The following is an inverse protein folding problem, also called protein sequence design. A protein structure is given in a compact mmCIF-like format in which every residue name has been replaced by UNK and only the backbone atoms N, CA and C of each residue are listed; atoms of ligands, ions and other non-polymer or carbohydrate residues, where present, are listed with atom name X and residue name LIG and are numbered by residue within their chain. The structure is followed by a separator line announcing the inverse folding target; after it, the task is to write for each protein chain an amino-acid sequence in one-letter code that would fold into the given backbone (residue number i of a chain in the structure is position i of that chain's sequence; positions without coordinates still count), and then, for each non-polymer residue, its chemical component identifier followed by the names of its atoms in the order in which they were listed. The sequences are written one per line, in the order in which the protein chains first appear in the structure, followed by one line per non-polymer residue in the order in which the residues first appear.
data_IF_731385662207
#
_entry.id   IF_731385662207
#
_cell.length_a   1.000
_cell.length_b   1.000
_cell.length_c   1.000
_cell.angle_alpha   90.00
_cell.angle_beta   90.00
_cell.angle_gamma   90.00
#
_symmetry.space_group_name_H-M   'P 1'
#
loop_
_entity.id
_entity.type
_entity.pdbx_description
1 polymer ?
#
# COMPACT_ATOMS: atom_id res chain seq x y z
N UNK A 1 23.68 -12.44 -14.47
CA UNK A 1 22.29 -12.53 -15.16
C UNK A 1 22.01 -13.53 -14.26
N UNK A 2 22.36 -15.14 -14.21
CA UNK A 2 22.02 -16.33 -13.32
C UNK A 2 22.01 -15.74 -11.65
N UNK A 3 23.25 -15.20 -11.48
CA UNK A 3 23.13 -14.88 -9.71
C UNK A 3 22.33 -13.37 -9.23
N UNK A 4 21.92 -12.47 -10.36
CA UNK A 4 20.88 -11.59 -10.23
C UNK A 4 19.72 -12.42 -10.19
N UNK A 5 18.95 -12.81 -10.41
CA UNK A 5 17.27 -13.72 -10.58
C UNK A 5 17.45 -14.48 -9.39
N UNK A 6 18.42 -15.15 -9.20
CA UNK A 6 18.44 -16.19 -8.16
C UNK A 6 18.57 -15.60 -6.69
N UNK A 7 19.53 -14.61 -6.56
CA UNK A 7 19.71 -13.30 -5.51
C UNK A 7 18.40 -12.97 -5.33
N UNK A 8 17.47 -12.32 -6.15
CA UNK A 8 16.48 -11.63 -5.95
C UNK A 8 15.20 -12.19 -5.63
N UNK A 9 15.16 -13.63 -6.13
CA UNK A 9 14.54 -14.94 -5.38
C UNK A 9 14.64 -14.96 -4.28
N UNK A 10 15.90 -15.26 -4.02
CA UNK A 10 16.53 -15.35 -2.48
C UNK A 10 15.77 -14.18 -1.44
N UNK A 11 16.23 -12.87 -1.66
CA UNK A 11 15.36 -11.51 -0.75
C UNK A 11 13.93 -11.94 -1.08
N UNK A 12 13.33 -11.78 -2.19
CA UNK A 12 11.96 -12.10 -2.04
C UNK A 12 11.65 -13.52 -1.33
N UNK A 13 12.04 -14.28 -1.10
CA UNK A 13 11.56 -15.12 0.17
C UNK A 13 11.93 -15.35 1.00
N UNK A 14 12.84 -14.68 1.55
CA UNK A 14 13.86 -14.14 2.78
C UNK A 14 12.51 -13.21 3.37
N UNK A 15 12.65 -12.29 2.79
CA UNK A 15 10.96 -10.84 3.10
C UNK A 15 9.65 -11.50 3.12
N UNK A 16 9.15 -12.64 2.47
CA UNK A 16 8.20 -13.31 2.99
C UNK A 16 8.09 -14.10 4.32
N UNK A 17 9.05 -15.10 3.97
CA UNK A 17 9.53 -16.03 5.09
C UNK A 17 9.42 -15.25 6.47
N UNK A 18 10.12 -13.92 6.34
CA UNK A 18 10.24 -12.96 7.47
C UNK A 18 8.83 -12.21 8.43
N UNK A 19 7.76 -11.81 7.39
CA UNK A 19 6.75 -11.69 7.41
C UNK A 19 5.59 -12.68 8.18
N UNK A 20 5.78 -13.85 7.49
CA UNK A 20 5.35 -15.09 7.85
C UNK A 20 6.00 -15.29 9.75
N UNK A 21 7.02 -15.55 9.88
CA UNK A 21 7.44 -15.95 11.07
C UNK A 21 8.02 -15.00 12.24
N UNK A 22 8.12 -13.77 11.57
CA UNK A 22 8.82 -12.67 12.40
C UNK A 22 10.39 -12.88 12.75
N UNK A 23 11.01 -13.83 11.71
CA UNK A 23 12.28 -14.29 11.80
C UNK A 23 12.85 -13.84 10.07
N UNK A 24 13.68 -13.52 10.07
CA UNK A 24 14.45 -12.09 10.28
C UNK A 24 13.92 -11.25 11.06
N UNK A 25 14.95 -10.37 11.89
CA UNK A 25 13.49 -9.20 12.75
C UNK A 25 14.22 -7.60 11.29
N UNK A 26 15.13 -7.78 10.51
CA UNK A 26 15.21 -6.62 10.19
C UNK A 26 14.35 -6.25 8.50
N UNK A 27 14.11 -7.67 8.20
CA UNK A 27 12.86 -7.28 6.93
C UNK A 27 11.77 -7.13 7.51
N UNK A 28 11.64 -7.73 8.66
CA UNK A 28 9.92 -6.98 9.35
C UNK A 28 10.45 -5.93 9.48
N UNK A 29 10.80 -5.21 10.59
CA UNK A 29 11.25 -4.17 10.96
C UNK A 29 10.86 -2.91 9.88
N UNK A 30 11.69 -3.03 8.39
CA UNK A 30 11.54 -2.39 7.48
C UNK A 30 10.54 -2.04 6.94
N UNK A 31 9.62 -3.28 6.82
CA UNK A 31 7.86 -3.53 6.31
C UNK A 31 7.31 -2.60 7.30
N UNK A 32 7.24 -2.98 8.50
CA UNK A 32 6.23 -2.26 9.36
C UNK A 32 6.22 -0.57 9.58
N UNK A 33 7.79 -0.10 8.87
CA UNK A 33 7.91 1.37 8.60
C UNK A 33 7.50 1.64 7.93
N UNK A 34 7.06 0.83 6.54
CA UNK A 34 6.50 1.32 5.14
C UNK A 34 4.86 0.90 4.78
N UNK A 35 4.52 -0.03 6.29
CA UNK A 35 3.42 -0.34 6.26
C UNK A 35 2.62 -0.61 7.45
N UNK A 36 2.44 0.06 8.23
CA UNK A 36 2.15 0.90 9.72
C UNK A 36 0.60 -0.08 9.81
N UNK A 37 1.03 -0.89 10.47
CA UNK A 37 -0.45 -2.26 10.75
C UNK A 37 -0.33 -2.97 10.45
N UNK A 38 0.35 -3.67 8.52
CA UNK A 38 -0.05 -4.66 7.86
C UNK A 38 -0.09 -5.90 8.86
N UNK A 39 -1.00 -6.44 8.89
CA UNK A 39 -1.14 -8.29 9.29
C UNK A 39 -0.98 -9.08 8.29
N UNK A 40 0.39 -10.05 8.24
CA UNK A 40 0.26 -10.73 7.35
C UNK A 40 -0.75 -11.87 7.08
N UNK A 41 -1.30 -12.01 6.17
CA UNK A 41 -2.43 -13.37 5.88
C UNK A 41 -1.04 -14.26 4.86
N UNK A 42 -1.48 -15.65 5.45
CA UNK A 42 -0.81 -17.03 4.54
C UNK A 42 -1.60 -17.16 3.22
N UNK A 43 -1.10 -17.46 2.27
CA UNK A 43 -2.29 -17.65 0.88
C UNK A 43 -1.43 -18.96 0.68
N UNK A 44 -2.27 -20.37 0.83
CA UNK A 44 -1.74 -21.83 0.16
C UNK A 44 -1.20 -21.65 -1.04
N UNK A 45 -2.99 -20.89 -2.04
CA UNK A 45 -2.48 -20.71 -3.63
C UNK A 45 -1.16 -20.00 -4.15
N UNK A 46 -0.99 -19.01 -3.18
CA UNK A 46 0.43 -18.14 -3.75
C UNK A 46 1.25 -18.69 -3.27
N UNK A 47 1.69 -19.12 -2.62
CA UNK A 47 2.68 -20.18 -1.76
C UNK A 47 3.02 -21.53 -3.13
N UNK A 48 2.11 -22.00 -3.02
CA UNK A 48 2.40 -23.17 -4.17
C UNK A 48 2.97 -22.37 -5.81
N UNK A 49 2.28 -21.65 -5.92
CA UNK A 49 2.27 -20.68 -7.48
C UNK A 49 3.97 -20.35 -7.29
N UNK A 50 4.47 -19.91 -6.48
CA UNK A 50 5.45 -19.35 -5.96
C UNK A 50 6.50 -20.46 -5.55
N UNK A 51 6.68 -21.23 -4.96
CA UNK A 51 7.11 -22.67 -5.34
C UNK A 51 7.21 -23.27 -6.38
N UNK A 52 6.24 -23.18 -7.42
CA UNK A 52 6.35 -23.90 -8.48
C UNK A 52 7.09 -23.29 -9.56
N UNK A 53 6.48 -21.89 -9.52
CA UNK A 53 7.95 -21.05 -10.29
C UNK A 53 9.36 -21.29 -9.86
N UNK A 54 9.93 -21.37 -8.74
CA UNK A 54 10.64 -21.09 -7.90
C UNK A 54 11.85 -22.73 -8.23
N UNK A 55 10.98 -23.87 -8.72
CA UNK A 55 11.56 -24.98 -9.05
C UNK A 55 11.75 -25.20 -10.37
N UNK A 56 10.54 -24.63 -11.05
CA UNK A 56 10.98 -24.31 -12.59
C UNK A 56 11.97 -23.64 -12.86
N UNK A 57 12.40 -22.33 -12.29
CA UNK A 57 13.73 -21.81 -12.34
C UNK A 57 15.16 -22.66 -11.85
N UNK A 58 14.74 -23.36 -10.90
CA UNK A 58 16.14 -24.27 -10.79
C UNK A 58 16.10 -25.58 -12.05
N UNK A 59 14.97 -25.98 -12.20
CA UNK A 59 15.08 -26.82 -13.64
C UNK A 59 15.31 -25.77 -14.80
N UNK A 60 15.19 -24.94 -15.42
CA UNK A 60 15.50 -24.14 -16.00
C UNK A 60 17.21 -24.12 -16.34
N UNK A 61 17.86 -23.36 -14.67
CA UNK A 61 19.01 -23.17 -14.76
C UNK A 61 20.09 -24.81 -15.14
N UNK A 62 19.51 -25.91 -14.42
CA UNK A 62 20.31 -27.28 -14.64
C UNK A 62 20.00 -27.48 -16.24
N UNK A 63 19.21 -27.22 -16.66
CA UNK A 63 18.49 -27.80 -18.13
C UNK A 63 19.84 -26.85 -19.04
N UNK A 64 19.66 -25.39 -18.58
CA UNK A 64 20.84 -24.46 -19.47
C UNK A 64 22.26 -25.35 -19.25
N UNK A 65 22.32 -25.83 -17.90
CA UNK A 65 24.07 -26.74 -17.79
C UNK A 65 24.42 -27.28 -18.78
N UNK A 66 23.66 -27.95 -19.30
CA UNK A 66 23.03 -29.54 -20.41
C UNK A 66 24.30 -28.99 -21.55
N UNK A 67 25.05 -29.72 -22.00
CA UNK A 67 26.16 -29.87 -23.41
C UNK A 67 25.75 -29.45 -24.27
N UNK A 68 24.79 -29.49 -25.59
CA UNK A 68 24.89 -29.44 -26.55
C UNK A 68 23.26 -28.68 -27.15
N UNK A 69 23.15 -27.25 -26.93
CA UNK A 69 22.14 -26.59 -27.18
C UNK A 69 23.06 -25.35 -27.91
N UNK A 70 22.03 -25.01 -29.23
CA UNK A 70 22.16 -23.62 -29.78
C UNK A 70 22.41 -22.11 -28.88
N UNK A 71 23.55 -21.60 -29.25
CA UNK A 71 24.01 -20.56 -28.90
C UNK A 71 22.81 -18.86 -28.01
N UNK A 72 21.91 -19.29 -29.29
CA UNK A 72 20.60 -18.16 -29.30
C UNK A 72 19.69 -18.67 -28.18
N UNK A 73 19.30 -19.73 -27.84
CA UNK A 73 18.36 -19.65 -26.45
C UNK A 73 19.47 -20.04 -25.48
N UNK A 74 20.64 -19.68 -25.65
CA UNK A 74 21.46 -20.11 -24.17
C UNK A 74 21.11 -18.20 -23.75
N UNK A 75 21.43 -17.01 -24.50
CA UNK A 75 21.14 -16.10 -24.25
C UNK A 75 20.06 -15.63 -23.76
N UNK A 76 18.98 -16.18 -24.26
CA UNK A 76 17.60 -15.44 -23.79
C UNK A 76 16.70 -16.44 -23.00
N UNK A 77 17.05 -17.50 -22.78
CA UNK A 77 16.01 -18.44 -21.41
C UNK A 77 16.15 -17.65 -20.24
N UNK A 78 17.19 -17.48 -19.56
CA UNK A 78 17.76 -16.97 -18.78
C UNK A 78 17.30 -15.83 -17.92
N UNK A 79 17.39 -14.72 -18.92
CA UNK A 79 17.02 -13.50 -18.81
C UNK A 79 15.56 -13.57 -18.77
N UNK A 80 14.87 -14.14 -19.58
CA UNK A 80 13.28 -14.04 -19.60
C UNK A 80 12.58 -15.12 -18.53
N UNK A 81 12.99 -16.23 -18.09
CA UNK A 81 12.67 -16.74 -17.21
C UNK A 81 13.15 -15.78 -15.56
N UNK A 82 14.51 -15.59 -15.51
CA UNK A 82 14.42 -14.76 -14.54
C UNK A 82 13.98 -13.94 -14.50
N UNK A 83 12.98 -12.72 -15.12
CA UNK A 83 11.86 -11.88 -15.08
C UNK A 83 10.84 -12.50 -14.85
N UNK A 84 10.23 -13.40 -15.25
CA UNK A 84 9.70 -13.91 -15.25
C UNK A 84 8.97 -14.67 -13.58
N UNK A 85 10.23 -15.07 -13.21
CA UNK A 85 10.25 -15.81 -11.49
C UNK A 85 10.31 -14.44 -10.59
N UNK A 86 11.07 -13.50 -11.18
CA UNK A 86 10.99 -12.09 -10.10
C UNK A 86 9.81 -11.45 -10.09
N UNK A 87 9.22 -11.18 -10.76
CA UNK A 87 7.70 -10.81 -11.50
C UNK A 87 6.80 -11.50 -10.51
N UNK A 88 6.24 -12.86 -11.29
CA UNK A 88 5.43 -13.98 -10.27
C UNK A 88 6.03 -14.03 -8.56
N UNK A 89 7.10 -13.89 -8.32
CA UNK A 89 7.24 -14.01 -6.64
C UNK A 89 6.80 -12.93 -6.19
N UNK A 90 7.10 -11.65 -6.81
CA UNK A 90 6.35 -10.47 -6.22
C UNK A 90 4.97 -9.93 -6.32
N UNK A 91 4.57 -10.31 -7.43
CA UNK A 91 2.86 -10.39 -7.63
C UNK A 91 2.25 -11.51 -6.68
N UNK A 92 2.88 -12.28 -6.18
CA UNK A 92 2.41 -13.74 -5.82
C UNK A 92 2.51 -13.45 -3.69
N UNK A 93 3.61 -13.18 -3.43
CA UNK A 93 4.32 -13.05 -2.40
C UNK A 93 4.06 -11.66 -1.06
N UNK A 94 4.76 -10.80 -2.56
CA UNK A 94 4.74 -9.63 -1.76
C UNK A 94 3.78 -8.58 -1.84
N UNK A 95 2.47 -9.12 -3.14
CA UNK A 95 1.71 -7.79 -3.24
C UNK A 95 0.34 -7.78 -2.38
N UNK A 96 0.06 -8.66 -1.38
CA UNK A 96 -0.37 -7.95 -0.39
C UNK A 96 -0.49 -7.16 0.72
N UNK A 97 1.26 -6.82 0.37
CA UNK A 97 2.47 -5.94 1.33
C UNK A 97 1.87 -4.34 0.76
N UNK A 98 2.76 -4.72 -0.87
CA UNK A 98 1.91 -3.35 -1.81
C UNK A 98 1.41 -2.87 -2.51
N UNK A 99 0.01 -3.77 -1.93
CA UNK A 99 -0.96 -2.88 -2.32
C UNK A 99 -2.06 -2.47 -0.65
N UNK A 100 -1.30 -3.13 0.45
CA UNK A 100 -1.57 -2.44 1.55
C UNK A 100 -1.00 -1.20 1.94
N UNK A 101 0.61 -1.10 1.63
CA UNK A 101 1.30 0.03 1.68
C UNK A 101 0.58 1.23 0.87
N UNK A 102 -0.23 0.79 -0.44
CA UNK A 102 -0.38 1.79 -1.42
C UNK A 102 -2.02 2.05 -1.14
N UNK A 103 -2.62 1.25 -0.69
CA UNK A 103 -3.84 1.59 -0.26
C UNK A 103 -3.97 2.76 0.37
N UNK A 104 -5.19 3.63 0.45
CA UNK A 104 -5.89 4.74 1.21
C UNK A 104 -6.76 3.81 2.34
N UNK A 105 -6.98 2.58 2.12
CA UNK A 105 -7.92 1.83 2.88
C UNK A 105 -7.45 1.70 4.59
N UNK A 106 -6.26 1.81 5.06
CA UNK A 106 -5.53 2.00 6.63
C UNK A 106 -6.00 3.46 7.02
N UNK A 107 -5.80 4.55 6.04
CA UNK A 107 -6.18 5.87 6.27
C UNK A 107 -7.90 5.98 6.70
N UNK A 108 -8.22 5.45 5.73
CA UNK A 108 -9.91 5.80 5.31
C UNK A 108 -10.40 4.84 7.03
N UNK A 109 -10.12 3.47 6.71
CA UNK A 109 -10.58 3.54 8.42
C UNK A 109 -9.89 3.77 9.34
N UNK A 110 -9.26 4.34 9.46
CA UNK A 110 -9.04 4.81 11.23
C UNK A 110 -9.92 6.44 10.95
N UNK A 111 -10.01 6.81 10.06
CA UNK A 111 -11.15 8.33 10.03
C UNK A 111 -12.21 8.23 10.36
N UNK A 112 -12.93 6.66 9.48
CA UNK A 112 -13.70 6.06 9.52
C UNK A 112 -14.34 5.85 10.82
N UNK A 113 -13.34 5.16 11.49
CA UNK A 113 -13.49 4.68 12.94
C UNK A 113 -13.74 5.57 14.11
N UNK A 114 -13.57 6.85 13.77
CA UNK A 114 -13.61 8.16 15.00
C UNK A 114 -14.99 9.00 14.30
N UNK A 115 -15.06 8.78 12.82
CA UNK A 115 -15.99 10.13 12.50
C UNK A 115 -17.70 9.17 12.55
N UNK A 116 -17.59 7.46 12.40
CA UNK A 116 -18.74 6.48 12.08
C UNK A 116 -18.99 6.98 10.61
N UNK A 117 -20.67 6.72 10.84
CA UNK A 117 -21.06 7.37 9.05
C UNK A 117 -21.81 8.75 9.08
N UNK A 118 -21.60 9.40 9.42
CA UNK A 118 -22.32 10.74 9.54
C UNK A 118 -23.54 10.71 8.20
N UNK A 119 -24.44 11.47 8.15
CA UNK A 119 -24.68 11.91 6.78
C UNK A 119 -23.71 12.87 5.63
N UNK A 120 -22.86 13.29 5.69
CA UNK A 120 -22.34 13.80 4.91
C UNK A 120 -20.62 14.53 6.03
N UNK A 121 -19.93 14.58 4.84
CA UNK A 121 -18.78 15.40 5.06
C UNK A 121 -17.84 16.72 4.50
N UNK A 122 -17.78 17.59 5.09
CA UNK A 122 -16.96 18.14 3.98
C UNK A 122 -15.21 18.07 3.90
N UNK A 123 -14.86 18.20 2.35
CA UNK A 123 -13.22 17.87 2.69
C UNK A 123 -12.85 19.03 1.47
N UNK A 124 -11.71 19.08 1.78
CA UNK A 124 -11.08 20.53 1.81
C UNK A 124 -9.50 19.87 1.01
N UNK A 125 -9.26 20.36 -0.35
CA UNK A 125 -7.69 20.20 -0.47
C UNK A 125 -7.64 18.74 -0.86
N UNK A 126 -8.47 17.83 -1.00
CA UNK A 126 -8.41 16.63 -1.20
C UNK A 126 -8.02 16.19 -2.80
N UNK A 127 -7.22 14.74 -2.78
CA UNK A 127 -7.03 14.95 -4.11
C UNK A 127 -8.15 13.58 -4.97
N UNK A 128 -8.39 13.56 -6.09
CA UNK A 128 -9.64 12.48 -6.53
C UNK A 128 -9.39 11.17 -6.27
N UNK A 129 -8.25 10.94 -5.56
CA UNK A 129 -7.69 9.46 -5.56
C UNK A 129 -8.68 9.08 -4.20
N UNK A 130 -7.94 10.35 -3.17
CA UNK A 130 -8.29 10.44 -2.30
C UNK A 130 -9.87 10.55 -1.76
N UNK A 131 -10.22 11.43 -2.34
CA UNK A 131 -11.93 11.77 -2.32
C UNK A 131 -12.68 9.97 -2.63
N UNK A 132 -12.42 9.42 -3.85
CA UNK A 132 -12.23 8.22 -4.64
C UNK A 132 -12.49 7.31 -3.18
N UNK A 133 -11.20 7.29 -3.09
CA UNK A 133 -11.07 6.30 -1.59
C UNK A 133 -11.93 6.57 -0.70
N UNK A 134 -12.05 7.41 -0.09
CA UNK A 134 -13.09 8.22 1.42
C UNK A 134 -14.66 7.75 0.69
N UNK A 135 -15.01 7.70 -0.32
CA UNK A 135 -15.94 7.46 -1.36
C UNK A 135 -16.57 5.94 -1.27
N UNK A 136 -15.43 4.62 -1.66
CA UNK A 136 -15.68 3.45 -1.90
C UNK A 136 -15.16 2.58 -0.45
N UNK A 137 -13.91 3.21 -0.15
CA UNK A 137 -13.61 2.22 1.48
C UNK A 137 -14.64 2.85 2.86
N UNK A 138 -14.85 3.91 2.78
CA UNK A 138 -15.31 4.82 3.88
C UNK A 138 -17.11 4.86 3.56
N UNK A 139 -17.41 4.67 2.45
CA UNK A 139 -19.24 5.18 2.38
C UNK A 139 -19.60 5.94 2.95
N UNK A 140 -18.80 7.29 2.39
CA UNK A 140 -19.16 8.82 2.83
C UNK A 140 -19.53 9.27 1.61
N UNK A 141 -20.50 10.02 2.14
CA UNK A 141 -20.74 11.03 1.49
C UNK A 141 -20.34 12.31 1.30
N UNK A 142 -19.14 12.54 0.52
CA UNK A 142 -18.43 13.84 0.21
C UNK A 142 -19.21 15.08 -0.24
N UNK A 143 -18.88 16.59 0.62
CA UNK A 143 -19.08 17.47 -0.26
C UNK A 143 -18.04 18.34 -0.23
N UNK A 144 -17.44 19.53 -1.10
CA UNK A 144 -16.58 20.47 -1.05
C UNK A 144 -16.61 20.87 0.30
N UNK A 145 -15.97 22.06 0.89
CA UNK A 145 -15.98 22.40 2.13
C UNK A 145 -16.59 23.94 1.26
N UNK A 146 -17.02 24.98 2.19
CA UNK A 146 -17.66 26.06 2.28
C UNK A 146 -17.19 27.03 3.12
N UNK A 147 -17.59 28.24 2.99
CA UNK A 147 -17.48 28.94 4.14
C UNK A 147 -18.23 28.69 5.51
N UNK A 148 -19.38 28.40 4.93
CA UNK A 148 -20.42 27.53 6.09
C UNK A 148 -19.86 26.43 6.50
N UNK A 149 -20.53 26.04 7.59
CA UNK A 149 -19.91 24.84 8.15
C UNK A 149 -21.29 23.28 7.75
N UNK A 150 -21.63 23.08 6.91
CA UNK A 150 -23.01 22.43 6.65
C UNK A 150 -22.88 20.95 6.94
N UNK A 151 -21.61 19.99 7.19
CA UNK A 151 -21.70 18.61 7.50
C UNK A 151 -20.87 18.64 8.98
N UNK A 152 -21.12 17.29 9.77
CA UNK A 152 -20.54 17.44 11.19
C UNK A 152 -19.02 17.44 11.43
N UNK A 153 -18.53 16.54 10.25
CA UNK A 153 -16.69 16.51 9.92
C UNK A 153 -16.65 17.41 8.42
N UNK A 154 -14.75 17.97 8.69
CA UNK A 154 -14.16 18.22 7.88
C UNK A 154 -12.84 17.60 7.88
N UNK A 155 -12.74 17.05 6.69
CA UNK A 155 -11.57 16.21 6.09
C UNK A 155 -10.56 17.36 5.36
N UNK A 156 -9.62 17.76 5.94
CA UNK A 156 -8.76 18.57 5.24
C UNK A 156 -7.45 17.72 4.98
N UNK A 157 -6.79 18.00 3.90
CA UNK A 157 -5.39 17.77 3.46
C UNK A 157 -4.11 18.39 4.10
N UNK A 158 -3.31 17.92 4.36
CA UNK A 158 -2.59 18.78 5.57
C UNK A 158 -1.73 19.76 4.75
N UNK A 159 -1.39 19.45 3.82
CA UNK A 159 -0.45 20.60 2.34
C UNK A 159 -1.17 22.07 2.48
N UNK A 160 -2.69 22.07 2.92
CA UNK A 160 -3.65 23.02 2.33
C UNK A 160 -4.19 23.84 4.23
N UNK A 161 -3.56 23.59 5.10
CA UNK A 161 -3.71 23.22 6.40
C UNK A 161 -3.59 25.25 6.50
N UNK A 162 -2.49 25.89 5.79
CA UNK A 162 -2.09 27.33 5.79
C UNK A 162 -3.17 28.32 5.44
N UNK A 163 -3.60 28.05 4.17
CA UNK A 163 -4.70 28.58 3.47
C UNK A 163 -6.37 27.94 4.00
N UNK A 164 -6.70 27.07 4.76
CA UNK A 164 -7.58 26.85 4.75
C UNK A 164 -8.72 27.96 5.29
N UNK A 165 -7.75 28.92 6.28
CA UNK A 165 -8.79 29.99 7.19
C UNK A 165 -9.33 30.87 6.08
N UNK A 166 -8.76 30.79 4.59
CA UNK A 166 -9.49 32.01 3.54
C UNK A 166 -10.76 30.96 2.60
N UNK A 167 -10.87 29.98 3.04
CA UNK A 167 -11.69 29.58 2.35
C UNK A 167 -12.96 28.96 3.24
N UNK A 168 -12.80 28.67 4.85
CA UNK A 168 -13.78 27.95 5.73
C UNK A 168 -13.69 28.89 7.02
N UNK A 169 -14.68 29.37 7.37
CA UNK A 169 -14.44 29.69 8.88
C UNK A 169 -14.13 28.69 10.11
N UNK A 170 -12.96 28.69 10.68
CA UNK A 170 -12.25 27.82 11.26
C UNK A 170 -12.84 28.18 12.71
N UNK A 171 -14.05 29.30 13.19
CA UNK A 171 -14.33 29.09 14.38
C UNK A 171 -15.75 28.07 14.88
N UNK A 172 -16.07 27.35 13.45
CA UNK A 172 -17.03 26.32 13.55
C UNK A 172 -16.84 25.33 13.80
N UNK A 173 -15.29 25.27 13.52
CA UNK A 173 -14.86 23.84 14.07
C UNK A 173 -13.83 23.08 14.48
N UNK A 174 -13.98 22.40 15.48
CA UNK A 174 -12.56 22.23 16.32
C UNK A 174 -11.77 20.70 15.69
N UNK A 175 -10.42 21.34 15.96
CA UNK A 175 -9.49 20.40 15.45
C UNK A 175 -9.47 19.19 16.19
N UNK A 176 -9.81 17.53 15.95
CA UNK A 176 -9.47 16.22 16.18
C UNK A 176 -8.24 15.88 16.17
N UNK A 177 -7.40 15.75 14.72
CA UNK A 177 -6.41 15.16 15.04
C UNK A 177 -5.56 15.02 13.68
N UNK A 178 -4.65 14.40 13.29
CA UNK A 178 -3.96 14.56 11.97
C UNK A 178 -3.67 12.52 12.12
N UNK A 179 -4.12 12.54 10.96
CA UNK A 179 -4.26 11.09 10.09
C UNK A 179 -2.91 11.32 8.95
N UNK A 180 -2.29 10.18 9.64
CA UNK A 180 -0.63 10.08 8.40
C UNK A 180 -1.24 9.12 7.79
N UNK A 181 -0.82 8.88 6.29
CA UNK A 181 -0.61 8.18 5.67
C UNK A 181 0.57 7.44 6.00
N UNK A 182 0.80 5.79 5.93
CA UNK A 182 1.49 4.90 6.54
C UNK A 182 2.69 5.01 5.41
N UNK A 183 2.11 5.22 4.08
CA UNK A 183 2.89 5.26 3.07
C UNK A 183 3.78 6.34 2.01
N UNK A 184 2.99 7.83 2.58
CA UNK A 184 3.08 8.94 1.98
C UNK A 184 3.29 10.03 3.06
N UNK A 185 4.38 10.94 3.59
CA UNK A 185 5.00 11.87 4.80
C UNK A 185 3.69 12.42 4.35
N UNK A 186 3.29 13.10 2.71
CA UNK A 186 2.75 14.62 2.28
C UNK A 186 1.55 14.50 2.27
N UNK A 187 0.52 12.85 2.28
CA UNK A 187 -0.67 13.01 2.27
C UNK A 187 -1.48 12.59 3.57
N UNK A 188 -1.10 13.59 4.58
CA UNK A 188 -1.57 13.05 5.73
C UNK A 188 -2.61 14.08 5.71
N UNK A 189 -3.70 13.97 6.50
CA UNK A 189 -5.18 14.79 6.66
C UNK A 189 -5.47 15.15 7.75
N UNK A 190 -6.07 16.17 8.33
CA UNK A 190 -6.54 16.63 9.36
C UNK A 190 -8.22 16.86 9.70
N UNK A 191 -8.77 15.96 10.76
CA UNK A 191 -10.04 15.90 10.79
C UNK A 191 -10.51 17.04 11.84
N UNK A 192 -11.31 18.06 11.26
CA UNK A 192 -12.21 18.59 12.61
C UNK A 192 -13.60 18.24 12.49
N UNK A 193 -14.23 18.55 13.73
CA UNK A 193 -15.60 18.48 14.33
C UNK A 193 -15.88 19.65 14.01
N UNK A 194 -17.62 20.00 13.69
CA UNK A 194 -18.13 21.36 13.83
C UNK A 194 -18.68 21.24 15.42
N UNK A 195 -18.51 22.28 15.77
CA UNK A 195 -18.92 22.90 17.21
C UNK A 195 -20.45 23.06 17.13
N UNK A 196 -21.40 22.06 17.67
CA UNK A 196 -22.63 23.22 17.89
C UNK A 196 -22.98 24.52 18.75
N UNK A 197 -23.03 25.23 17.89
CA UNK A 197 -23.52 25.77 19.02
C UNK A 197 -24.85 26.39 20.09
#
# INVERSE_FOLDING_TARGET
TLLFFTGSALIIWVIWVSLQTGFPRQPVANVERLAIGFKPSFSLLAFLVALAATLTWGWLVSWRAGRHRAAIWKSLVLPAGGTALSWLLLMTLLLPVLDFARSYQALVGRVVSIIGHPECVQVYGLSRAQITAYQYHGRLTLRNATSQAQCPWLVVDARYRNVLHESVDLREWKFRGIFRNPSDADENVLLYKREAR
#
